data_IF_598080756797
#
_entry.id   IF_598080756797
#
_cell.length_a   1.000
_cell.length_b   1.000
_cell.length_c   1.000
_cell.angle_alpha   90.00
_cell.angle_beta   90.00
_cell.angle_gamma   90.00
#
_symmetry.space_group_name_H-M   'P 1'
#
loop_
_entity.id
_entity.type
_entity.pdbx_description
1 polymer ?
#
# COMPACT_ATOMS: atom_id res chain seq x y z
N UNK A 1 -11.05 -49.77 43.29
CA UNK A 1 -11.83 -48.64 42.58
C UNK A 1 -11.47 -47.71 42.57
N UNK A 2 -10.64 -47.10 43.97
CA UNK A 2 -9.39 -46.43 43.85
C UNK A 2 -8.96 -45.83 41.90
N UNK A 3 -8.07 -46.96 41.70
CA UNK A 3 -7.45 -47.12 40.10
C UNK A 3 -8.33 -46.75 38.98
N UNK A 4 -9.67 -47.50 39.20
CA UNK A 4 -10.52 -47.11 38.24
C UNK A 4 -10.75 -45.73 38.08
N UNK A 5 -11.10 -45.22 38.95
CA UNK A 5 -11.21 -43.33 39.32
C UNK A 5 -10.83 -42.49 38.91
N UNK A 6 -8.87 -42.89 39.31
CA UNK A 6 -7.86 -41.93 38.75
C UNK A 6 -7.72 -42.46 37.49
N UNK A 7 -7.76 -43.37 36.99
CA UNK A 7 -7.73 -43.43 35.07
C UNK A 7 -9.45 -42.74 34.24
N UNK A 8 -10.03 -42.84 35.13
CA UNK A 8 -11.31 -41.93 34.22
C UNK A 8 -10.80 -40.13 34.06
N UNK A 9 -10.51 -40.02 35.75
CA UNK A 9 -9.91 -38.95 36.12
C UNK A 9 -9.08 -38.10 35.24
N UNK A 10 -7.45 -38.91 34.49
CA UNK A 10 -6.88 -38.80 34.11
C UNK A 10 -7.46 -39.03 32.18
N UNK A 11 -8.20 -39.95 32.02
CA UNK A 11 -8.68 -39.79 30.82
C UNK A 11 -9.66 -38.32 30.25
N UNK A 12 -10.67 -38.00 31.30
CA UNK A 12 -11.09 -36.44 31.15
C UNK A 12 -10.56 -35.29 31.24
N UNK A 13 -8.99 -35.32 32.25
CA UNK A 13 -8.35 -34.00 31.77
C UNK A 13 -7.34 -34.15 30.67
N UNK A 14 -7.29 -35.30 29.72
CA UNK A 14 -6.60 -35.59 28.08
C UNK A 14 -7.31 -34.95 27.59
N UNK A 15 -9.03 -35.61 27.58
CA UNK A 15 -9.84 -34.85 26.73
C UNK A 15 -10.09 -33.62 26.60
N UNK A 16 -10.17 -33.06 28.06
CA UNK A 16 -10.65 -31.68 28.21
C UNK A 16 -9.37 -30.54 27.94
N UNK A 17 -8.06 -30.88 27.99
CA UNK A 17 -6.97 -30.53 27.09
C UNK A 17 -6.85 -30.54 25.76
N UNK A 18 -7.10 -31.64 25.24
CA UNK A 18 -7.33 -31.83 24.00
C UNK A 18 -8.06 -30.78 22.93
N UNK A 19 -9.97 -30.38 23.52
CA UNK A 19 -10.73 -29.89 23.53
C UNK A 19 -10.10 -28.51 23.85
N UNK A 20 -9.70 -28.30 24.84
CA UNK A 20 -9.21 -26.87 25.20
C UNK A 20 -8.56 -26.40 24.07
N UNK A 21 -6.94 -26.88 23.50
CA UNK A 21 -6.04 -27.04 22.47
C UNK A 21 -7.01 -27.06 20.86
N UNK A 22 -7.88 -27.77 20.84
CA UNK A 22 -8.44 -28.17 19.63
C UNK A 22 -9.31 -26.07 19.23
N UNK A 23 -9.65 -26.04 20.25
CA UNK A 23 -10.98 -24.64 20.49
C UNK A 23 -10.09 -23.34 20.61
N UNK A 24 -8.69 -23.71 21.01
CA UNK A 24 -7.61 -22.44 21.35
C UNK A 24 -6.94 -22.44 19.43
N UNK A 25 -7.01 -23.54 18.91
CA UNK A 25 -6.35 -23.99 17.83
C UNK A 25 -6.86 -22.97 16.52
N UNK A 26 -8.76 -23.43 16.65
CA UNK A 26 -9.92 -22.77 15.88
C UNK A 26 -9.90 -21.10 15.97
N UNK A 27 -10.34 -20.63 17.27
CA UNK A 27 -9.95 -19.59 17.81
C UNK A 27 -8.90 -18.78 17.34
N UNK A 28 -7.66 -18.97 16.78
CA UNK A 28 -6.50 -18.25 16.10
C UNK A 28 -6.82 -17.98 14.64
N UNK A 29 -7.54 -18.67 13.87
CA UNK A 29 -7.56 -19.35 12.55
C UNK A 29 -8.58 -18.04 12.11
N UNK A 30 -7.50 -17.68 10.89
CA UNK A 30 -9.16 -16.84 10.29
C UNK A 30 -9.87 -17.61 9.46
N UNK A 31 -11.07 -16.62 9.81
CA UNK A 31 -12.42 -17.73 9.05
C UNK A 31 -12.11 -18.12 7.69
N UNK A 32 -11.85 -17.04 6.89
CA UNK A 32 -11.45 -17.20 5.91
C UNK A 32 -10.27 -16.32 5.15
N UNK A 33 -9.60 -17.00 4.64
CA UNK A 33 -8.28 -16.32 3.90
C UNK A 33 -8.87 -15.10 2.50
N UNK A 34 -7.94 -13.90 2.93
CA UNK A 34 -8.37 -12.73 2.03
C UNK A 34 -7.32 -11.90 1.66
N UNK A 35 -7.37 -10.72 1.32
CA UNK A 35 -6.40 -9.40 1.14
C UNK A 35 -6.88 -8.59 2.04
N UNK A 36 -5.67 -8.19 2.32
CA UNK A 36 -5.56 -6.90 3.03
C UNK A 36 -6.29 -6.06 2.54
N UNK A 37 -6.85 -4.84 3.37
CA UNK A 37 -7.03 -4.08 2.99
C UNK A 37 -6.01 -2.77 2.68
N UNK A 38 -6.42 -2.78 0.74
CA UNK A 38 -5.47 -1.39 0.13
C UNK A 38 -5.99 0.12 -0.08
N UNK A 39 -5.04 0.90 0.00
CA UNK A 39 -5.27 2.12 -0.18
C UNK A 39 -4.29 2.29 -1.15
N UNK A 40 -4.50 2.36 -2.70
CA UNK A 40 -3.55 2.43 -3.40
C UNK A 40 -3.94 3.36 -4.34
N UNK A 41 -2.96 4.53 -4.93
CA UNK A 41 -3.01 5.67 -5.86
C UNK A 41 -1.65 4.85 -6.48
N UNK A 42 -2.07 4.79 -8.29
CA UNK A 42 -1.62 4.38 -8.92
C UNK A 42 -1.54 4.69 -10.42
N UNK A 43 -0.82 5.29 -10.82
CA UNK A 43 -0.84 5.50 -12.71
C UNK A 43 -0.52 5.15 -13.06
N UNK A 44 -1.64 4.69 -14.36
CA UNK A 44 -1.46 3.65 -15.35
C UNK A 44 -0.23 4.03 -16.36
N UNK A 45 1.04 3.52 -15.96
CA UNK A 45 2.49 3.88 -16.41
C UNK A 45 3.03 2.13 -16.40
N UNK A 46 3.67 1.96 -17.42
CA UNK A 46 4.25 0.61 -17.41
C UNK A 46 5.76 0.44 -16.10
N UNK A 47 6.17 1.60 -15.42
CA UNK A 47 6.88 1.74 -14.57
C UNK A 47 6.59 1.98 -13.21
N UNK A 48 5.32 1.58 -13.37
CA UNK A 48 4.52 1.65 -12.10
C UNK A 48 4.33 -0.19 -11.11
N UNK A 49 5.23 0.01 -9.90
CA UNK A 49 4.67 -1.69 -9.67
C UNK A 49 4.30 -1.55 -7.99
N UNK A 50 3.05 -1.97 -7.49
CA UNK A 50 2.84 -2.26 -6.42
C UNK A 50 2.47 -3.79 -6.02
N UNK A 51 2.55 -3.60 -4.57
CA UNK A 51 2.25 -5.61 -3.97
C UNK A 51 0.47 -5.17 -3.17
N UNK A 52 -0.39 -6.40 -3.86
CA UNK A 52 -1.37 -7.08 -3.07
C UNK A 52 -1.20 -8.08 -1.84
N UNK A 53 -1.35 -7.91 -0.95
CA UNK A 53 -1.05 -8.63 0.21
C UNK A 53 -2.33 -9.26 0.69
N UNK A 54 -2.16 -10.87 0.67
CA UNK A 54 -3.23 -12.10 0.59
C UNK A 54 -2.47 -12.81 1.76
N UNK A 55 -3.62 -13.01 3.33
CA UNK A 55 -3.22 -13.70 3.98
C UNK A 55 -4.09 -14.88 4.38
N UNK A 56 -3.49 -15.61 4.47
CA UNK A 56 -4.05 -17.50 4.37
C UNK A 56 -3.46 -17.98 6.15
N UNK A 57 -4.34 -18.93 6.15
CA UNK A 57 -3.67 -20.06 7.41
C UNK A 57 -3.06 -20.74 6.43
N UNK A 58 -1.86 -21.39 7.51
CA UNK A 58 -1.02 -21.98 6.93
C UNK A 58 -1.12 -23.20 6.48
N UNK A 59 -2.34 -23.80 6.89
CA UNK A 59 -2.83 -24.91 6.11
C UNK A 59 -3.62 -24.61 5.05
N UNK A 60 -4.03 -23.69 4.38
CA UNK A 60 -4.57 -23.13 3.55
C UNK A 60 -4.26 -24.06 2.22
N UNK A 61 -4.59 -24.79 1.53
CA UNK A 61 -4.37 -25.60 0.13
C UNK A 61 -4.25 -24.68 -0.91
N UNK A 62 -5.46 -23.66 -1.02
CA UNK A 62 -5.80 -22.93 -1.79
C UNK A 62 -4.94 -21.29 -2.19
N UNK A 63 -3.87 -21.44 -2.81
CA UNK A 63 -3.36 -19.99 -2.40
C UNK A 63 -3.48 -19.06 -4.28
N UNK A 64 -3.35 -17.68 -4.11
CA UNK A 64 -4.09 -17.08 -5.02
C UNK A 64 -2.42 -17.40 -5.95
N UNK A 65 -2.68 -17.07 -7.68
CA UNK A 65 -1.53 -17.64 -8.23
C UNK A 65 -1.42 -15.93 -9.15
N UNK A 66 -2.77 -15.25 -9.42
CA UNK A 66 -2.56 -14.07 -10.47
C UNK A 66 -3.80 -13.21 -9.98
N UNK A 67 -3.91 -11.79 -10.23
CA UNK A 67 -5.14 -11.08 -10.34
C UNK A 67 -5.04 -10.26 -11.56
N UNK A 68 -6.49 -10.08 -11.89
CA UNK A 68 -6.43 -9.17 -13.07
C UNK A 68 -7.97 -7.89 -12.43
N UNK A 69 -7.51 -6.50 -13.44
CA UNK A 69 -8.85 -5.24 -12.92
C UNK A 69 -9.32 -5.95 -14.23
N UNK A 70 -10.70 -5.63 -13.59
CA UNK A 70 -12.03 -4.90 -14.87
C UNK A 70 -11.55 -3.59 -15.17
N UNK A 71 -11.41 -3.07 -16.88
CA UNK A 71 -11.02 -1.91 -16.88
C UNK A 71 -9.34 -1.70 -16.59
N UNK A 72 -8.76 -1.97 -16.18
CA UNK A 72 -7.34 -2.01 -16.64
C UNK A 72 -6.49 -3.04 -17.14
N UNK A 73 -6.88 -4.10 -18.24
CA UNK A 73 -6.80 -5.39 -18.76
C UNK A 73 -4.91 -5.45 -19.08
N UNK A 74 -4.45 -3.98 -18.78
CA UNK A 74 -2.68 -4.27 -18.80
C UNK A 74 -2.37 -4.57 -16.84
N UNK A 75 -2.76 -4.06 -16.39
CA UNK A 75 -2.59 -4.71 -14.95
C UNK A 75 -2.62 -5.89 -14.56
N UNK A 76 -1.72 -6.31 -14.49
CA UNK A 76 -1.36 -8.28 -14.03
C UNK A 76 -0.56 -7.65 -12.62
N UNK A 77 -1.18 -8.89 -11.61
CA UNK A 77 -0.77 -9.60 -10.51
C UNK A 77 0.17 -11.05 -10.85
N UNK A 78 1.44 -10.68 -10.74
CA UNK A 78 2.32 -12.38 -10.68
C UNK A 78 3.92 -11.48 -10.51
N UNK A 79 4.36 -12.52 -9.58
CA UNK A 79 4.46 -13.58 -10.04
C UNK A 79 3.80 -13.73 -7.83
N UNK A 80 3.20 -14.79 -7.32
CA UNK A 80 2.81 -14.64 -6.20
C UNK A 80 4.43 -15.43 -5.31
N UNK A 81 4.35 -14.25 -4.08
CA UNK A 81 5.52 -14.58 -3.59
C UNK A 81 5.42 -14.33 -1.88
N UNK A 82 6.06 -15.38 -1.16
CA UNK A 82 5.49 -15.38 0.37
C UNK A 82 6.58 -13.82 0.74
N UNK A 83 5.67 -13.07 1.30
CA UNK A 83 6.04 -11.93 1.98
C UNK A 83 6.44 -12.13 3.63
N UNK A 84 5.44 -13.07 4.34
CA UNK A 84 5.73 -13.10 5.11
C UNK A 84 5.72 -14.27 6.11
N UNK A 85 6.19 -15.15 6.60
CA UNK A 85 5.86 -16.16 7.62
C UNK A 85 5.50 -16.22 8.78
N UNK A 86 4.43 -16.03 9.47
CA UNK A 86 3.61 -16.03 11.21
C UNK A 86 3.67 -17.29 11.81
N UNK A 87 3.59 -17.59 12.91
CA UNK A 87 3.21 -18.88 13.47
C UNK A 87 2.15 -19.62 13.18
N UNK A 88 0.94 -18.89 12.49
CA UNK A 88 -0.16 -19.59 12.02
C UNK A 88 -0.58 -19.01 10.70
N UNK A 89 -0.43 -17.86 10.13
CA UNK A 89 -0.32 -17.24 8.81
C UNK A 89 0.53 -17.11 7.98
N UNK A 90 0.06 -17.20 6.78
CA UNK A 90 1.55 -16.52 5.72
C UNK A 90 0.66 -15.50 5.25
N UNK A 91 1.65 -14.38 4.71
CA UNK A 91 1.03 -13.34 4.04
C UNK A 91 1.73 -13.47 2.69
N UNK A 92 0.76 -13.62 1.21
CA UNK A 92 1.64 -13.30 0.30
C UNK A 92 1.55 -12.02 -0.25
N UNK A 93 2.69 -12.13 -0.99
CA UNK A 93 2.25 -11.05 -1.95
C UNK A 93 2.12 -10.84 -3.61
N UNK A 94 1.79 -10.40 -4.25
CA UNK A 94 1.22 -10.39 -5.19
C UNK A 94 2.14 -8.99 -6.54
N UNK A 95 2.55 -8.87 -6.91
CA UNK A 95 3.25 -7.96 -7.57
C UNK A 95 2.31 -7.60 -8.63
N UNK A 96 1.73 -6.03 -8.45
CA UNK A 96 1.17 -5.68 -9.68
C UNK A 96 2.14 -4.71 -10.58
N UNK A 97 2.01 -4.70 -11.92
CA UNK A 97 2.74 -3.75 -12.87
C UNK A 97 1.51 -3.94 -13.87
N UNK A 98 1.94 -2.94 -15.01
CA UNK A 98 0.88 -2.63 -16.44
C UNK A 98 2.13 -3.21 -17.44
N UNK A 99 1.28 -4.16 -18.24
CA UNK A 99 1.97 -4.80 -19.47
C UNK A 99 2.21 -4.11 -20.40
N UNK A 100 3.04 -3.20 -20.82
CA UNK A 100 3.36 -1.86 -21.68
C UNK A 100 2.46 -2.79 -23.22
N UNK A 101 2.64 -4.21 -23.67
CA UNK A 101 2.26 -4.73 -25.06
C UNK A 101 0.97 -4.24 -24.76
N UNK A 102 -0.32 -4.08 -23.29
CA UNK A 102 -1.54 -4.50 -23.47
C UNK A 102 -1.95 -3.09 -23.02
N UNK A 103 -1.75 -2.08 -23.33
CA UNK A 103 -1.60 -1.15 -22.57
C UNK A 103 -1.81 -0.41 -24.28
N UNK A 104 -3.22 0.41 -24.46
CA UNK A 104 -3.55 0.90 -25.09
C UNK A 104 -3.07 2.62 -25.74
N UNK A 105 -3.41 3.02 -26.52
CA UNK A 105 -2.73 4.57 -26.95
C UNK A 105 -4.70 5.22 -26.15
N UNK A 106 -4.31 6.63 -25.58
CA UNK A 106 -5.09 6.96 -25.01
C UNK A 106 -5.26 8.58 -24.45
N UNK A 107 -6.62 9.35 -24.69
CA UNK A 107 -6.30 10.67 -23.81
C UNK A 107 -6.19 10.29 -22.63
N UNK A 108 -5.92 11.81 -21.64
CA UNK A 108 -6.23 11.70 -20.10
C UNK A 108 -7.48 11.79 -19.38
N UNK A 109 -8.20 10.64 -18.86
CA UNK A 109 -9.75 10.84 -18.46
C UNK A 109 -9.21 10.30 -17.00
N UNK A 110 -11.11 10.21 -16.35
CA UNK A 110 -10.61 10.29 -15.10
C UNK A 110 -10.68 9.06 -14.50
N UNK A 111 -9.71 9.09 -12.85
CA UNK A 111 -9.22 8.34 -12.24
C UNK A 111 -10.40 6.81 -12.45
N UNK A 112 -9.59 5.79 -12.69
CA UNK A 112 -10.61 4.50 -12.40
C UNK A 112 -10.16 4.07 -10.60
N UNK A 113 -11.34 3.74 -10.27
CA UNK A 113 -11.75 3.46 -8.74
C UNK A 113 -11.92 2.04 -8.79
N UNK A 114 -11.29 1.19 -8.26
CA UNK A 114 -11.49 -0.52 -8.18
C UNK A 114 -11.36 -0.83 -6.94
N UNK A 115 -12.14 -1.16 -6.41
CA UNK A 115 -12.38 -2.30 -4.85
C UNK A 115 -12.47 -3.43 -5.37
N UNK A 116 -12.62 -4.41 -6.25
CA UNK A 116 -12.55 -6.00 -6.12
C UNK A 116 -11.59 -6.47 -7.76
N UNK A 117 -11.19 -7.38 -7.33
CA UNK A 117 -10.36 -8.41 -8.45
C UNK A 117 -10.50 -9.74 -8.79
N UNK A 118 -10.37 -10.02 -9.71
CA UNK A 118 -10.85 -11.23 -10.31
C UNK A 118 -9.07 -12.23 -10.11
N UNK A 119 -9.50 -13.00 -9.40
CA UNK A 119 -8.17 -13.73 -8.42
C UNK A 119 -8.21 -15.09 -8.93
N UNK A 120 -7.29 -15.73 -9.91
CA UNK A 120 -6.98 -16.83 -9.90
C UNK A 120 -6.42 -17.97 -9.17
N UNK A 121 -6.99 -18.75 -8.47
CA UNK A 121 -6.08 -19.51 -7.64
C UNK A 121 -5.68 -21.07 -7.75
N UNK A 122 -4.83 -21.84 -7.13
CA UNK A 122 -3.87 -22.43 -7.39
C UNK A 122 -4.75 -24.24 -7.22
N UNK A 123 -5.83 -24.54 -6.91
CA UNK A 123 -7.14 -25.35 -7.45
C UNK A 123 -7.99 -25.00 -8.85
N UNK A 124 -7.23 -24.15 -9.77
CA UNK A 124 -8.21 -23.36 -10.89
C UNK A 124 -9.32 -22.89 -10.60
N UNK A 125 -9.82 -22.51 -9.34
CA UNK A 125 -10.72 -21.59 -9.41
C UNK A 125 -10.65 -19.86 -9.40
N UNK A 126 -11.86 -18.93 -9.89
CA UNK A 126 -11.77 -17.81 -10.45
C UNK A 126 -12.40 -17.58 -9.42
N UNK A 127 -12.28 -16.10 -8.14
CA UNK A 127 -13.13 -15.42 -7.66
C UNK A 127 -12.95 -14.06 -7.88
N UNK A 128 -14.13 -13.37 -7.66
CA UNK A 128 -13.94 -11.85 -7.35
C UNK A 128 -13.50 -11.52 -5.92
N UNK A 129 -12.50 -10.94 -5.67
CA UNK A 129 -12.05 -10.54 -4.23
C UNK A 129 -11.89 -9.48 -4.16
N UNK A 130 -12.48 -8.82 -2.45
CA UNK A 130 -12.53 -7.38 -2.56
C UNK A 130 -10.57 -7.16 -2.04
N UNK A 131 -10.08 -5.84 -2.61
CA UNK A 131 -8.64 -5.69 -2.18
C UNK A 131 -8.85 -4.54 -1.17
N UNK A 132 -10.01 -3.74 -1.04
CA UNK A 132 -9.63 -2.19 -0.73
C UNK A 132 -10.37 -1.08 -2.00
N UNK A 133 -9.34 -0.36 -2.23
CA UNK A 133 -9.54 0.68 -2.93
C UNK A 133 -8.45 0.85 -3.69
N UNK A 134 -8.43 1.06 -4.84
CA UNK A 134 -7.21 0.96 -6.12
C UNK A 134 -7.43 2.11 -6.80
N UNK A 135 -7.15 3.41 -6.50
CA UNK A 135 -7.18 4.65 -7.58
C UNK A 135 -6.31 4.27 -8.82
N UNK A 136 -6.55 4.62 -10.14
CA UNK A 136 -6.02 4.17 -11.34
C UNK A 136 -6.07 5.36 -11.77
N UNK A 137 -4.91 6.56 -11.71
CA UNK A 137 -4.50 8.19 -12.87
C UNK A 137 -4.59 7.56 -14.18
N UNK A 138 -5.46 7.74 -15.13
CA UNK A 138 -5.18 7.39 -16.52
C UNK A 138 -4.63 9.04 -17.39
N UNK A 139 -3.57 9.57 -17.39
CA UNK A 139 -2.70 10.60 -17.80
C UNK A 139 -2.59 9.80 -19.29
N UNK A 140 -2.97 10.88 -20.44
CA UNK A 140 -2.36 10.41 -21.84
C UNK A 140 -1.21 9.51 -21.70
N UNK A 141 -1.51 8.02 -22.89
CA UNK A 141 -0.45 7.52 -23.37
C UNK A 141 -0.35 7.20 -24.43
N UNK A 142 0.94 7.28 -24.97
CA UNK A 142 2.17 7.55 -24.53
C UNK A 142 2.36 9.25 -23.95
N UNK A 143 2.95 9.70 -23.12
CA UNK A 143 3.27 10.77 -22.03
C UNK A 143 3.67 11.80 -23.91
N UNK A 144 3.03 13.38 -23.39
CA UNK A 144 4.19 13.93 -24.63
C UNK A 144 4.96 14.81 -23.89
N UNK A 145 6.12 13.98 -24.98
CA UNK A 145 7.79 14.33 -24.72
C UNK A 145 7.84 15.55 -24.64
N UNK A 146 7.35 16.58 -25.48
CA UNK A 146 7.57 17.61 -25.52
C UNK A 146 7.37 18.91 -24.35
N UNK A 147 6.46 17.96 -23.32
CA UNK A 147 6.31 18.94 -21.60
C UNK A 147 7.22 18.01 -20.58
N UNK A 148 8.50 18.53 -21.16
CA UNK A 148 9.40 18.50 -19.80
C UNK A 148 9.02 18.92 -18.62
N UNK A 149 8.81 18.36 -16.86
CA UNK A 149 8.61 19.13 -16.23
C UNK A 149 9.29 20.01 -15.44
N UNK A 150 8.88 21.25 -14.84
CA UNK A 150 9.80 21.95 -14.20
C UNK A 150 10.75 21.82 -13.26
N UNK A 151 10.49 20.83 -12.77
CA UNK A 151 11.54 19.68 -11.78
C UNK A 151 11.83 18.63 -12.55
N UNK A 152 13.14 18.13 -11.51
CA UNK A 152 13.89 16.89 -12.21
C UNK A 152 13.85 16.69 -10.69
N UNK A 153 13.78 14.63 -10.38
CA UNK A 153 13.89 14.09 -9.13
C UNK A 153 15.76 14.33 -8.75
N UNK A 154 16.23 14.27 -7.63
CA UNK A 154 16.83 14.81 -7.39
C UNK A 154 17.90 13.94 -6.22
N UNK A 155 17.03 13.02 -5.47
CA UNK A 155 17.35 12.50 -4.53
C UNK A 155 16.11 11.35 -3.56
N UNK A 156 15.88 10.55 -2.88
CA UNK A 156 14.78 9.66 -2.23
C UNK A 156 15.47 9.17 -1.36
N UNK A 157 14.69 8.73 0.04
CA UNK A 157 14.69 8.16 1.12
C UNK A 157 14.04 7.38 1.58
N UNK A 158 14.02 6.22 2.12
CA UNK A 158 12.87 5.18 2.30
C UNK A 158 13.87 4.72 4.16
N UNK A 159 12.57 4.61 4.79
CA UNK A 159 13.02 3.82 6.31
C UNK A 159 12.36 3.04 7.17
N UNK A 160 12.41 2.20 7.51
CA UNK A 160 11.71 0.91 8.19
C UNK A 160 11.00 1.54 9.10
N UNK A 161 10.91 2.90 9.63
CA UNK A 161 9.98 3.44 10.70
C UNK A 161 8.65 3.95 10.12
N UNK A 162 8.87 3.99 8.88
CA UNK A 162 7.40 3.79 7.98
C UNK A 162 7.30 5.80 7.69
N UNK A 163 8.99 6.59 7.94
CA UNK A 163 8.90 7.73 6.99
C UNK A 163 10.02 7.81 6.26
N UNK A 164 9.92 8.21 5.19
CA UNK A 164 11.00 8.49 3.49
C UNK A 164 10.73 10.26 3.24
N UNK A 165 11.68 10.22 2.31
CA UNK A 165 11.46 11.35 1.60
C UNK A 165 11.78 11.48 -0.17
N UNK A 166 10.87 11.97 -0.66
CA UNK A 166 11.73 12.60 -1.96
C UNK A 166 12.48 14.16 -1.99
N UNK A 167 13.05 14.21 -2.74
CA UNK A 167 14.08 15.97 -3.25
C UNK A 167 14.10 16.18 -4.72
N UNK A 168 13.48 16.96 -4.91
CA UNK A 168 13.35 17.28 -6.18
C UNK A 168 13.91 19.09 -6.91
N UNK A 169 14.83 18.84 -7.63
CA UNK A 169 15.33 20.20 -7.85
C UNK A 169 14.92 21.21 -9.30
N UNK A 170 14.78 22.37 -8.98
CA UNK A 170 13.85 23.28 -10.37
C UNK A 170 14.77 23.21 -10.90
N UNK A 171 14.91 22.87 -12.14
CA UNK A 171 15.52 23.04 -13.97
C UNK A 171 14.60 24.75 -14.35
N UNK A 172 13.38 24.64 -14.28
CA UNK A 172 12.65 26.23 -14.88
C UNK A 172 12.40 26.81 -13.32
N UNK A 173 12.16 28.09 -13.15
CA UNK A 173 11.14 29.19 -12.62
C UNK A 173 10.18 28.30 -12.63
N UNK A 174 9.74 27.98 -10.58
CA UNK A 174 8.18 27.18 -10.84
C UNK A 174 7.48 27.53 -9.06
N UNK A 175 6.26 27.81 -9.39
CA UNK A 175 5.61 27.80 -8.09
C UNK A 175 4.94 26.52 -7.70
N UNK A 176 5.20 25.81 -6.70
CA UNK A 176 4.82 25.09 -5.94
C UNK A 176 3.46 25.50 -5.22
N UNK A 177 1.78 25.48 -5.68
CA UNK A 177 1.08 25.88 -4.86
C UNK A 177 0.26 24.86 -3.81
N UNK A 178 0.98 23.65 -3.94
CA UNK A 178 0.31 22.51 -2.66
C UNK A 178 0.76 21.47 -3.29
N UNK A 179 0.05 20.92 -1.99
CA UNK A 179 0.22 19.14 -2.19
C UNK A 179 -1.43 18.29 -1.86
N UNK A 180 -1.19 16.91 -2.72
CA UNK A 180 -2.13 16.33 -2.71
C UNK A 180 -2.31 14.63 -3.16
N UNK A 181 -3.50 14.31 -2.56
CA UNK A 181 -3.68 12.95 -2.12
C UNK A 181 -4.92 12.08 -2.26
N UNK A 182 -5.60 11.30 -2.58
CA UNK A 182 -7.03 11.06 -1.89
C UNK A 182 -7.00 10.50 -0.94
N UNK A 183 -5.88 10.12 -0.47
CA UNK A 183 -5.87 9.29 1.06
C UNK A 183 -5.43 10.21 2.39
N UNK A 184 -5.13 11.79 1.98
CA UNK A 184 -4.98 12.59 2.88
C UNK A 184 -5.55 12.72 4.12
N UNK A 185 -6.99 12.78 3.77
CA UNK A 185 -8.04 13.26 4.61
C UNK A 185 -8.55 11.99 5.71
N UNK A 186 -8.25 10.78 4.93
CA UNK A 186 -8.51 9.52 5.31
C UNK A 186 -7.43 9.15 6.49
N UNK A 187 -5.95 9.51 6.33
CA UNK A 187 -5.16 9.16 7.20
C UNK A 187 -5.13 10.32 7.81
N UNK A 188 -5.61 10.91 7.67
CA UNK A 188 -5.75 12.02 8.66
C UNK A 188 -3.95 12.78 10.03
N UNK A 189 -4.36 12.54 11.08
CA UNK A 189 -3.31 12.17 11.98
C UNK A 189 -2.28 11.18 12.02
N UNK A 190 -2.85 10.20 11.22
CA UNK A 190 -2.03 9.22 11.11
C UNK A 190 -1.06 9.12 9.89
N UNK A 191 -0.98 9.73 9.45
CA UNK A 191 0.22 10.66 8.28
C UNK A 191 0.70 11.85 8.38
N UNK A 192 2.05 12.43 8.36
CA UNK A 192 2.39 13.79 7.86
C UNK A 192 3.42 13.39 6.88
N UNK A 193 3.36 15.15 6.42
CA UNK A 193 4.42 15.37 5.93
C UNK A 193 5.06 16.65 6.09
N UNK A 194 5.82 17.12 5.64
CA UNK A 194 7.10 18.56 5.60
C UNK A 194 7.53 18.40 4.40
N UNK A 195 7.42 20.04 3.97
CA UNK A 195 7.75 20.26 2.72
C UNK A 195 9.28 21.23 2.98
N UNK A 196 10.22 21.44 2.60
CA UNK A 196 11.68 21.40 3.16
C UNK A 196 12.06 22.50 1.85
N UNK A 197 12.65 23.39 1.76
CA UNK A 197 12.96 23.84 0.50
C UNK A 197 14.89 24.49 1.00
N UNK A 198 15.61 24.20 -0.05
CA UNK A 198 16.87 24.57 0.12
C UNK A 198 17.76 25.57 -0.68
N UNK A 199 18.15 26.44 -0.59
CA UNK A 199 19.04 27.53 -1.29
C UNK A 199 19.72 26.43 -2.49
N UNK A 200 20.15 27.39 -4.15
CA UNK A 200 20.90 27.08 -4.56
C UNK A 200 22.10 26.34 -3.83
N UNK A 201 22.87 26.64 -2.83
CA UNK A 201 23.83 26.37 -2.35
C UNK A 201 23.95 24.49 -1.69
N UNK A 202 22.22 24.27 -1.57
CA UNK A 202 22.15 23.49 -0.59
C UNK A 202 21.74 23.29 1.02
N UNK A 203 22.05 24.63 1.20
CA UNK A 203 21.64 24.88 2.25
C UNK A 203 20.34 25.48 3.03
N UNK A 204 19.34 24.65 4.01
CA UNK A 204 18.04 24.98 4.65
C UNK A 204 17.95 26.33 4.66
N UNK A 205 16.85 26.71 4.06
CA UNK A 205 15.84 28.52 4.12
C UNK A 205 15.29 27.76 5.44
N UNK A 206 15.66 29.45 5.98
CA UNK A 206 14.77 29.61 7.56
C UNK A 206 13.95 30.38 7.25
N UNK A 207 12.43 29.70 7.92
CA UNK A 207 12.36 28.26 8.32
C UNK A 207 12.41 26.97 7.67
N UNK A 208 12.65 26.23 8.61
CA UNK A 208 13.02 24.88 7.56
C UNK A 208 11.77 24.33 6.87
N UNK A 209 10.70 24.52 7.46
CA UNK A 209 9.40 24.28 6.62
C UNK A 209 8.93 25.15 5.84
N UNK A 210 8.80 24.99 4.80
CA UNK A 210 7.95 25.86 3.78
C UNK A 210 6.58 25.64 3.88
N UNK A 211 5.93 27.07 3.72
CA UNK A 211 4.68 27.33 3.36
C UNK A 211 4.17 27.07 2.04
N UNK A 212 3.18 27.04 1.77
CA UNK A 212 3.06 26.96 0.24
C UNK A 212 2.20 27.91 -0.04
N UNK A 213 1.79 29.13 -1.40
CA UNK A 213 2.94 28.75 -2.22
C UNK A 213 3.99 29.03 -1.78
N UNK A 214 4.75 28.38 -2.74
CA UNK A 214 6.48 28.13 -2.57
C UNK A 214 6.63 28.72 -4.19
N UNK A 215 7.39 29.54 -3.93
CA UNK A 215 8.50 30.14 -5.28
C UNK A 215 9.76 29.26 -5.20
N UNK A 216 9.97 28.88 -6.29
CA UNK A 216 11.08 28.45 -6.72
C UNK A 216 12.06 29.27 -7.90
N UNK A 217 13.69 29.20 -7.64
CA UNK A 217 14.65 29.52 -8.74
C UNK A 217 14.93 28.09 -9.34
N UNK A 218 15.38 28.35 -10.42
CA UNK A 218 16.49 27.57 -10.71
C UNK A 218 17.34 27.42 -10.28
N UNK A 219 17.31 26.15 -9.94
CA UNK A 219 18.56 25.08 -9.30
C UNK A 219 18.78 24.74 -7.51
N UNK A 220 17.33 25.38 -7.35
CA UNK A 220 16.92 25.49 -5.89
C UNK A 220 16.64 23.77 -5.43
N UNK A 221 16.65 23.28 -4.56
CA UNK A 221 15.93 22.32 -3.57
C UNK A 221 14.98 22.08 -3.20
N UNK A 222 13.57 21.34 -3.62
CA UNK A 222 12.54 20.97 -2.77
C UNK A 222 12.67 19.56 -2.45
N UNK A 223 12.46 19.13 -1.06
CA UNK A 223 11.94 17.91 -0.55
C UNK A 223 10.97 17.40 0.31
N UNK A 224 10.28 16.97 0.40
CA UNK A 224 8.96 16.15 0.73
C UNK A 224 9.19 15.15 1.33
N UNK A 225 9.08 15.14 3.06
CA UNK A 225 9.22 14.19 3.88
C UNK A 225 8.42 13.88 4.34
N UNK A 226 8.13 12.58 4.74
CA UNK A 226 6.33 12.03 4.91
C UNK A 226 7.03 11.03 6.04
N UNK A 227 5.91 10.48 7.28
CA UNK A 227 5.87 9.51 8.08
C UNK A 227 4.53 9.22 8.25
N UNK A 228 3.96 8.21 7.65
CA UNK A 228 2.79 7.05 8.58
C UNK A 228 2.92 6.82 10.10
N UNK A 229 2.09 7.08 10.96
CA UNK A 229 1.99 7.17 12.22
C UNK A 229 0.66 6.41 12.60
N UNK A 230 0.97 4.91 11.77
CA UNK A 230 -0.20 3.96 12.06
C UNK A 230 -1.32 2.95 13.78
N UNK A 231 -1.70 3.37 14.71
CA UNK A 231 -1.56 3.25 15.65
C UNK A 231 -2.54 2.05 15.93
N UNK A 232 -3.83 1.91 15.19
CA UNK A 232 -4.87 0.90 15.14
C UNK A 232 -4.80 -0.32 14.33
N UNK A 233 -5.21 -1.43 15.04
CA UNK A 233 -4.88 -2.86 13.97
C UNK A 233 -5.29 -2.95 12.90
N UNK A 234 -6.37 -2.64 12.85
CA UNK A 234 -6.72 -3.07 11.57
C UNK A 234 -5.81 -1.86 10.73
N UNK A 235 -5.56 -0.42 11.07
CA UNK A 235 -4.88 0.21 10.25
C UNK A 235 -3.59 -0.49 9.65
N UNK A 236 -2.66 -0.59 10.56
CA UNK A 236 -0.97 -1.52 10.71
C UNK A 236 -1.39 -2.44 9.94
N UNK A 237 -2.38 -2.86 9.36
CA UNK A 237 -2.59 -4.54 8.68
C UNK A 237 -3.11 -4.16 7.25
N UNK A 238 -3.49 -2.76 7.08
CA UNK A 238 -3.47 -2.02 5.62
C UNK A 238 -2.43 -1.65 4.58
N UNK A 239 -2.58 -1.97 3.43
CA UNK A 239 -1.27 -1.33 2.44
C UNK A 239 -1.83 0.06 2.65
N UNK A 240 -1.09 1.01 2.17
CA UNK A 240 -0.83 2.15 1.78
C UNK A 240 0.00 2.59 0.12
N UNK A 241 -0.19 2.92 -0.51
CA UNK A 241 0.60 3.71 -1.63
C UNK A 241 -0.06 4.90 -2.06
N UNK A 242 0.57 5.61 -1.25
CA UNK A 242 0.15 7.39 -1.62
C UNK A 242 0.71 7.74 -2.65
N UNK A 243 0.19 8.51 -3.65
CA UNK A 243 0.72 9.35 -4.70
C UNK A 243 0.91 10.85 -4.10
N UNK A 244 1.64 11.66 -3.34
CA UNK A 244 1.88 12.65 -2.87
C UNK A 244 1.83 13.82 -4.27
N UNK A 245 0.75 14.48 -4.91
CA UNK A 245 1.20 15.27 -5.79
C UNK A 245 1.33 16.22 -5.51
N UNK A 246 2.58 16.98 -5.70
CA UNK A 246 3.04 18.37 -5.97
C UNK A 246 2.55 19.16 -7.39
N UNK A 247 2.01 20.19 -7.09
CA UNK A 247 0.93 20.55 -8.05
C UNK A 247 2.37 21.91 -8.06
N UNK A 248 2.67 22.16 -9.31
CA UNK A 248 4.02 23.39 -9.64
C UNK A 248 2.89 23.91 -10.83
N UNK A 249 3.08 25.33 -10.57
CA UNK A 249 2.78 26.34 -11.89
C UNK A 249 4.10 27.45 -12.51
N UNK A 250 4.39 27.21 -13.55
CA UNK A 250 5.48 27.77 -14.36
C UNK A 250 5.00 29.09 -14.32
N UNK A 251 5.73 30.23 -14.85
CA UNK A 251 5.66 32.27 -14.89
C UNK A 251 4.62 31.95 -16.19
N UNK A 252 4.44 31.02 -17.23
CA UNK A 252 3.69 30.95 -18.50
C UNK A 252 2.16 30.65 -18.00
N UNK A 253 1.68 30.29 -16.70
CA UNK A 253 0.60 29.38 -16.47
C UNK A 253 0.78 28.04 -16.66
N UNK A 254 1.54 27.48 -17.28
CA UNK A 254 1.73 25.93 -17.80
C UNK A 254 1.56 25.38 -16.38
N UNK A 255 1.13 24.10 -15.86
CA UNK A 255 0.98 23.17 -14.77
C UNK A 255 1.30 22.00 -14.80
N UNK A 256 2.05 21.53 -13.53
CA UNK A 256 2.46 20.30 -14.10
C UNK A 256 2.34 19.35 -12.52
N UNK A 257 2.15 18.54 -12.39
CA UNK A 257 1.82 17.45 -11.20
C UNK A 257 3.35 16.36 -11.21
N UNK A 258 4.16 16.80 -9.88
CA UNK A 258 4.88 15.69 -9.68
C UNK A 258 4.69 14.80 -8.50
N UNK A 259 5.05 13.50 -8.54
CA UNK A 259 4.94 12.85 -7.91
C UNK A 259 5.53 11.72 -7.15
N UNK A 260 5.16 12.16 -5.87
CA UNK A 260 6.28 11.37 -4.62
C UNK A 260 5.54 10.15 -4.06
N UNK A 261 5.87 9.20 -4.09
CA UNK A 261 5.17 7.93 -3.79
C UNK A 261 5.94 7.33 -2.30
N UNK A 262 4.31 7.97 -1.58
CA UNK A 262 4.63 7.23 0.14
C UNK A 262 4.25 6.04 0.12
N UNK A 263 4.86 5.00 0.80
CA UNK A 263 4.51 3.41 0.80
C UNK A 263 4.49 2.99 1.90
N UNK A 264 3.48 2.76 2.49
CA UNK A 264 3.11 1.98 4.09
C UNK A 264 2.86 -0.23 3.35
N UNK A 265 4.01 -0.99 3.70
CA UNK A 265 3.78 -2.62 3.59
C UNK A 265 3.33 -2.91 4.65
N UNK A 266 2.75 -3.33 5.36
CA UNK A 266 2.93 -4.06 6.46
C UNK A 266 3.76 -5.32 7.08
N UNK A 267 4.53 -5.47 8.28
CA UNK A 267 5.08 -6.14 8.52
C UNK A 267 4.83 -6.70 10.13
N UNK A 268 3.47 -7.47 10.61
CA UNK A 268 3.10 -7.24 11.43
C UNK A 268 3.83 -8.73 12.67
N UNK A 269 3.65 -8.37 13.64
CA UNK A 269 3.71 -9.07 14.89
C UNK A 269 2.91 -10.26 14.93
N UNK A 270 3.56 -11.45 15.19
CA UNK A 270 2.06 -12.43 15.83
C UNK A 270 1.41 -12.12 16.65
N UNK A 271 1.23 -10.77 17.28
CA UNK A 271 0.42 -10.26 18.57
C UNK A 271 -0.39 -9.62 17.49
N UNK A 272 -0.03 -8.52 16.72
CA UNK A 272 -0.63 -7.72 15.34
C UNK A 272 -1.73 -8.50 14.81
N UNK A 273 -1.19 -9.65 14.08
CA UNK A 273 -2.01 -11.00 13.43
C UNK A 273 -3.17 -11.27 14.27
N UNK A 274 -2.22 -11.80 15.41
CA UNK A 274 -3.65 -12.71 16.33
C UNK A 274 -4.57 -11.50 16.77
N UNK A 275 -4.37 -10.16 16.74
CA UNK A 275 -5.44 -9.00 16.81
C UNK A 275 -6.69 -8.80 15.69
N UNK A 276 -5.97 -8.97 14.57
CA UNK A 276 -6.56 -8.89 13.52
C UNK A 276 -7.17 -10.00 13.12
N UNK A 277 -6.93 -11.29 13.13
CA UNK A 277 -7.64 -12.74 13.25
C UNK A 277 -8.96 -12.41 14.42
N UNK A 278 -8.72 -12.02 15.30
CA UNK A 278 -10.23 -11.99 16.10
C UNK A 278 -10.86 -10.84 15.88
N UNK A 279 -10.53 -9.54 15.08
CA UNK A 279 -11.37 -8.82 14.46
C UNK A 279 -12.11 -9.15 13.69
N UNK A 280 -11.16 -10.19 12.56
CA UNK A 280 -12.19 -10.47 11.49
C UNK A 280 -13.47 -11.84 11.68
N UNK A 281 -12.95 -12.39 12.78
CA UNK A 281 -13.74 -13.13 13.35
C UNK A 281 -14.98 -12.81 13.72
N UNK A 282 -14.92 -11.27 14.73
CA UNK A 282 -16.04 -10.88 15.06
C UNK A 282 -17.00 -9.96 13.71
N UNK A 283 -16.22 -10.19 12.93
CA UNK A 283 -17.20 -9.64 11.57
C UNK A 283 -18.06 -10.50 10.70
N UNK A 284 -17.43 -11.72 11.19
CA UNK A 284 -18.53 -12.87 10.52
C UNK A 284 -19.15 -13.39 11.60
N UNK A 285 -19.20 -13.39 12.70
CA UNK A 285 -20.40 -13.54 13.89
C UNK A 285 -21.69 -12.35 13.48
#
# INVERSE_FOLDING_TARGET
MRARAVYLIAAALIVASWLANYGYYRYYRLPEPGFLRHYIETTYTPSVAFDLLYVANKDDKRKPVSATAEGLEALRFYPVQVHQELRRQTIYALRGYFDENRMQERQEGEPLRLNALKVQYSDGSVREENVGEIIAYRPAWPPDKTKEPPVRFSSGRGSSDNSGSAAVTAVRPATLSGVSSAWLEKLGGAFRYEIKANDTHGMPQQPSSATVPLEMDTGQMLSLDYRFQLKEAADVLSVYNVQLREHFTEPDGSKYDYIVFANYTPYPTDAQMRAYVREMRGRAE
#
